data_IF_765443397378
#
_entry.id   IF_765443397378
#
_cell.length_a   1.000
_cell.length_b   1.000
_cell.length_c   1.000
_cell.angle_alpha   90.00
_cell.angle_beta   90.00
_cell.angle_gamma   90.00
#
_symmetry.space_group_name_H-M   'P 1'
#
loop_
_entity.id
_entity.type
_entity.pdbx_description
1 polymer ?
#
# COMPACT_ATOMS: atom_id res chain seq x y z
N UNK A 1 49.48 -13.03 -81.24
CA UNK A 1 49.73 -12.30 -80.05
C UNK A 1 48.27 -12.20 -79.31
N UNK A 2 47.95 -13.02 -78.58
CA UNK A 2 46.50 -13.33 -78.16
C UNK A 2 46.40 -13.03 -76.68
N UNK A 3 45.33 -11.84 -76.21
CA UNK A 3 45.40 -11.47 -74.91
C UNK A 3 43.76 -12.27 -74.71
N UNK A 4 43.95 -13.03 -73.54
CA UNK A 4 42.93 -13.47 -73.25
C UNK A 4 42.12 -12.85 -72.32
N UNK A 5 40.60 -11.70 -73.08
CA UNK A 5 39.80 -11.50 -72.10
C UNK A 5 38.76 -12.75 -70.95
N UNK A 6 39.15 -12.23 -69.66
CA UNK A 6 38.75 -12.88 -68.55
C UNK A 6 37.44 -12.20 -68.13
N UNK A 7 36.07 -12.70 -68.76
CA UNK A 7 34.63 -12.45 -67.94
C UNK A 7 34.51 -12.33 -66.40
N UNK A 8 34.23 -11.22 -65.81
CA UNK A 8 33.96 -11.63 -64.59
C UNK A 8 32.49 -11.85 -64.43
N UNK A 9 32.35 -13.07 -64.03
CA UNK A 9 30.80 -13.11 -63.35
C UNK A 9 30.62 -12.55 -61.85
N UNK A 10 29.74 -11.48 -62.36
CA UNK A 10 29.19 -11.06 -61.17
C UNK A 10 27.83 -12.23 -60.35
N UNK A 11 28.88 -12.25 -58.98
CA UNK A 11 27.23 -13.43 -58.43
C UNK A 11 26.28 -12.28 -57.84
N UNK A 12 25.39 -12.67 -57.84
CA UNK A 12 24.04 -12.29 -56.97
C UNK A 12 24.18 -12.29 -55.77
N UNK A 13 24.24 -11.50 -54.77
CA UNK A 13 23.94 -11.41 -53.36
C UNK A 13 22.63 -12.54 -53.03
N UNK A 14 23.09 -13.45 -52.22
CA UNK A 14 22.05 -14.60 -52.05
C UNK A 14 21.09 -13.52 -50.22
N UNK A 15 19.23 -13.89 -50.81
CA UNK A 15 18.87 -13.06 -50.07
C UNK A 15 19.29 -13.66 -47.78
N UNK A 16 20.22 -12.73 -47.19
CA UNK A 16 20.09 -13.31 -45.81
C UNK A 16 18.32 -13.14 -45.40
N UNK A 17 18.26 -14.21 -44.96
CA UNK A 17 17.11 -14.92 -44.05
C UNK A 17 17.30 -13.62 -42.57
N UNK A 18 16.22 -12.70 -42.75
CA UNK A 18 16.97 -12.09 -41.02
C UNK A 18 16.38 -13.16 -39.80
N UNK A 19 17.17 -13.78 -39.74
CA UNK A 19 17.13 -14.46 -38.37
C UNK A 19 16.83 -13.23 -36.98
N UNK A 20 15.94 -13.07 -36.70
CA UNK A 20 15.94 -12.22 -36.04
C UNK A 20 16.58 -13.09 -34.21
N UNK A 21 17.49 -12.53 -33.86
CA UNK A 21 18.24 -12.91 -33.07
C UNK A 21 17.12 -12.49 -31.90
N UNK A 22 16.08 -14.09 -31.58
CA UNK A 22 15.73 -13.24 -29.92
C UNK A 22 17.15 -13.80 -29.08
N UNK A 23 17.34 -12.72 -28.24
CA UNK A 23 18.11 -12.41 -27.63
C UNK A 23 18.26 -13.79 -26.27
N UNK A 24 19.40 -14.74 -26.87
CA UNK A 24 19.66 -15.70 -25.34
C UNK A 24 19.50 -15.32 -24.05
N UNK A 25 18.20 -15.49 -23.51
CA UNK A 25 18.59 -15.33 -22.21
C UNK A 25 19.45 -15.78 -21.52
N UNK A 26 20.58 -15.17 -21.02
CA UNK A 26 21.39 -15.69 -20.54
C UNK A 26 20.91 -16.32 -19.22
N UNK A 27 20.77 -17.47 -18.48
CA UNK A 27 20.04 -18.09 -17.24
C UNK A 27 20.25 -17.50 -15.65
N UNK A 28 19.23 -16.00 -15.83
CA UNK A 28 19.51 -15.08 -14.53
C UNK A 28 18.09 -15.39 -14.70
N UNK A 29 17.93 -16.58 -13.84
CA UNK A 29 16.95 -17.02 -13.05
C UNK A 29 16.86 -16.18 -12.14
N UNK A 30 16.12 -14.60 -12.49
CA UNK A 30 15.98 -13.89 -11.11
C UNK A 30 14.42 -14.47 -10.87
N UNK A 31 14.37 -15.54 -9.88
CA UNK A 31 13.41 -15.36 -8.73
C UNK A 31 12.99 -14.05 -8.80
N UNK A 32 11.95 -14.33 -9.42
CA UNK A 32 10.68 -13.08 -9.44
C UNK A 32 10.49 -13.84 -7.75
N UNK A 33 10.67 -13.00 -6.60
CA UNK A 33 10.34 -13.06 -5.32
C UNK A 33 8.92 -12.96 -5.34
N UNK A 34 7.82 -13.30 -4.45
CA UNK A 34 6.53 -12.23 -4.15
C UNK A 34 7.25 -10.97 -3.53
N UNK A 35 8.22 -11.16 -2.97
CA UNK A 35 8.36 -9.56 -2.42
C UNK A 35 8.57 -8.51 -3.71
N UNK A 36 8.59 -8.84 -5.02
CA UNK A 36 8.13 -7.67 -5.81
C UNK A 36 6.73 -7.56 -6.63
N UNK A 37 5.78 -8.32 -5.69
CA UNK A 37 4.43 -8.80 -5.58
C UNK A 37 3.33 -7.67 -5.54
N UNK A 38 2.63 -6.96 -6.06
CA UNK A 38 1.87 -6.31 -5.49
C UNK A 38 1.04 -6.54 -4.29
N UNK A 39 0.55 -7.61 -4.09
CA UNK A 39 0.56 -8.56 -2.85
C UNK A 39 1.55 -8.71 -2.18
N UNK A 40 1.16 -7.96 -0.78
CA UNK A 40 2.27 -8.25 0.30
C UNK A 40 1.91 -9.02 1.38
N UNK A 41 0.78 -9.40 1.27
CA UNK A 41 0.18 -10.19 2.46
C UNK A 41 -1.13 -10.66 1.63
N UNK A 42 -1.41 -12.51 1.89
CA UNK A 42 -2.75 -12.68 2.25
C UNK A 42 -2.81 -14.32 2.79
N UNK A 43 -3.32 -14.08 4.10
CA UNK A 43 -3.54 -15.10 4.99
C UNK A 43 -5.29 -14.85 5.79
N UNK A 44 -5.07 -16.26 6.64
CA UNK A 44 -5.94 -16.58 6.96
C UNK A 44 -5.16 -16.02 8.67
N UNK A 45 -5.62 -15.63 9.43
CA UNK A 45 -5.58 -15.15 11.26
C UNK A 45 -6.22 -15.55 12.09
N UNK A 46 -6.05 -15.82 13.28
CA UNK A 46 -7.30 -16.49 14.79
C UNK A 46 -5.99 -15.48 15.60
N UNK A 47 -6.72 -14.73 16.15
CA UNK A 47 -6.55 -13.98 17.60
C UNK A 47 -7.51 -14.31 18.48
N UNK A 48 -6.49 -14.31 19.84
CA UNK A 48 -7.48 -14.42 21.28
C UNK A 48 -7.89 -13.57 21.69
N UNK A 49 -8.96 -13.59 22.36
CA UNK A 49 -9.42 -12.56 23.18
C UNK A 49 -8.75 -11.88 24.26
N UNK A 50 -8.40 -10.48 23.98
CA UNK A 50 -7.56 -9.55 24.59
C UNK A 50 -6.36 -8.81 23.73
N UNK A 51 -6.39 -9.63 22.45
CA UNK A 51 -5.71 -9.40 21.64
C UNK A 51 -5.29 -8.06 21.48
N UNK A 52 -4.62 -6.90 20.67
CA UNK A 52 -4.60 -5.72 21.04
C UNK A 52 -3.32 -5.34 19.86
N UNK A 53 -3.68 -5.08 19.14
CA UNK A 53 -2.78 -4.47 17.67
C UNK A 53 -3.06 -2.79 17.81
N UNK A 54 -1.92 -2.12 18.28
CA UNK A 54 -1.97 -1.10 18.15
C UNK A 54 -2.45 0.22 17.59
N UNK A 55 -2.57 1.34 17.76
CA UNK A 55 -2.90 2.29 15.92
C UNK A 55 -1.62 2.30 15.84
N UNK A 56 -1.60 2.11 14.39
CA UNK A 56 -0.64 2.31 12.88
C UNK A 56 -1.02 3.06 11.47
N UNK A 57 -0.30 2.76 10.77
CA UNK A 57 -0.63 2.85 9.44
C UNK A 57 0.54 2.78 8.16
N UNK A 58 -0.17 2.47 7.14
CA UNK A 58 0.74 2.00 6.10
C UNK A 58 0.29 2.43 4.76
N UNK A 59 1.24 3.12 3.82
CA UNK A 59 1.08 3.18 2.30
C UNK A 59 -0.13 2.17 1.40
N UNK A 60 0.02 0.68 1.73
CA UNK A 60 -0.86 -0.31 1.63
C UNK A 60 -2.33 -0.28 1.64
N UNK A 61 -2.90 -0.73 0.80
CA UNK A 61 -4.51 -1.03 1.17
C UNK A 61 -4.40 -2.10 2.00
N UNK A 62 -5.04 -2.41 2.97
CA UNK A 62 -5.33 -3.61 3.78
C UNK A 62 -6.88 -3.64 4.18
N UNK A 63 -7.45 -4.97 3.76
CA UNK A 63 -8.44 -5.44 4.03
C UNK A 63 -8.74 -6.66 4.97
N UNK A 64 -10.02 -6.82 5.68
CA UNK A 64 -10.27 -7.85 6.68
C UNK A 64 -11.50 -8.26 6.61
N UNK A 65 -11.91 -9.60 6.53
CA UNK A 65 -13.01 -10.41 6.51
C UNK A 65 -13.32 -10.80 7.47
N UNK A 66 -14.57 -10.67 8.48
CA UNK A 66 -14.29 -11.73 9.64
C UNK A 66 -15.18 -12.74 9.24
N UNK A 67 -14.60 -13.80 9.22
CA UNK A 67 -14.65 -15.29 9.07
C UNK A 67 -15.52 -16.18 10.77
N UNK A 68 -15.25 -15.78 11.73
CA UNK A 68 -15.84 -15.87 13.00
C UNK A 68 -15.16 -15.10 14.30
N UNK A 69 -16.20 -15.10 15.27
CA UNK A 69 -16.08 -14.04 16.78
C UNK A 69 -16.32 -12.81 16.49
N UNK A 70 -15.50 -11.85 16.96
CA UNK A 70 -16.00 -10.30 16.72
C UNK A 70 -14.71 -9.26 17.22
N UNK A 71 -14.47 -8.40 16.60
CA UNK A 71 -13.55 -7.47 16.85
C UNK A 71 -13.68 -5.69 16.34
N UNK A 72 -13.21 -5.46 16.79
CA UNK A 72 -12.74 -3.60 16.78
C UNK A 72 -12.07 -3.20 16.14
N UNK A 73 -12.53 -2.09 15.27
CA UNK A 73 -11.51 -1.12 15.20
C UNK A 73 -11.41 0.20 15.51
N UNK A 74 -10.11 0.77 16.05
CA UNK A 74 -10.66 2.35 15.36
C UNK A 74 -9.65 2.59 14.55
N UNK A 75 -10.90 3.27 13.04
CA UNK A 75 -10.43 3.95 12.62
C UNK A 75 -10.52 5.78 12.04
N UNK A 76 -8.97 6.05 12.35
CA UNK A 76 -9.60 7.97 12.44
C UNK A 76 -9.54 7.81 13.86
N UNK A 77 -10.93 8.57 13.93
CA UNK A 77 -11.31 9.49 15.59
C UNK A 77 -12.99 8.10 15.49
N UNK A 78 -13.23 7.00 15.14
CA UNK A 78 -14.36 6.29 15.06
C UNK A 78 -14.07 5.17 15.51
N UNK A 79 -14.54 4.41 16.22
CA UNK A 79 -14.80 3.15 17.21
C UNK A 79 -15.57 2.25 16.37
N UNK A 80 -15.11 1.30 15.37
CA UNK A 80 -16.11 0.15 14.40
C UNK A 80 -16.31 -1.18 15.57
N UNK A 81 -17.78 -1.95 15.52
CA UNK A 81 -17.42 -3.03 15.32
C UNK A 81 -18.08 -3.43 14.11
N UNK A 82 -16.77 -4.93 14.08
CA UNK A 82 -17.36 -6.22 13.21
C UNK A 82 -17.73 -7.92 13.67
N UNK A 83 -18.27 -7.77 13.20
CA UNK A 83 -18.62 -9.46 13.48
C UNK A 83 -18.42 -10.27 12.27
N UNK A 84 -18.92 -11.49 12.51
CA UNK A 84 -18.94 -12.36 11.17
C UNK A 84 -19.54 -12.20 10.26
N UNK A 85 -18.93 -12.21 9.23
CA UNK A 85 -19.13 -11.66 7.59
C UNK A 85 -19.26 -9.96 7.32
N UNK A 86 -18.53 -9.73 8.54
CA UNK A 86 -18.62 -7.93 8.03
C UNK A 86 -17.20 -8.24 7.29
N UNK A 87 -16.98 -7.29 6.34
CA UNK A 87 -15.72 -6.77 5.58
C UNK A 87 -15.71 -5.27 5.69
N UNK A 88 -14.27 -5.10 5.86
CA UNK A 88 -13.47 -3.78 5.91
C UNK A 88 -12.46 -3.57 4.70
N UNK A 89 -12.36 -2.73 4.42
CA UNK A 89 -11.16 -2.34 3.24
C UNK A 89 -10.75 -0.70 3.94
N UNK A 90 -9.92 -0.68 4.12
CA UNK A 90 -9.13 0.48 4.89
C UNK A 90 -7.73 1.04 3.63
N UNK A 91 -8.07 2.50 3.84
CA UNK A 91 -7.10 3.21 2.40
C UNK A 91 -5.77 3.13 2.94
N UNK A 92 -4.78 3.51 1.90
CA UNK A 92 -3.41 4.29 2.24
C UNK A 92 -3.16 5.00 3.40
N UNK A 93 -2.83 5.24 4.10
CA UNK A 93 -2.41 6.34 5.26
C UNK A 93 -3.32 6.76 6.18
N UNK A 94 -3.91 5.50 6.33
CA UNK A 94 -5.40 5.79 7.04
C UNK A 94 -4.80 5.30 8.55
N UNK A 95 -5.16 6.15 9.64
CA UNK A 95 -4.19 5.87 10.95
C UNK A 95 -5.81 4.95 11.91
N UNK A 96 -5.12 3.41 12.03
CA UNK A 96 -6.41 2.31 12.41
C UNK A 96 -5.11 1.89 13.38
N UNK A 97 -6.52 0.43 13.92
CA UNK A 97 -6.16 -0.25 15.36
C UNK A 97 -6.82 -1.58 15.15
N UNK A 98 -6.44 -2.67 15.08
CA UNK A 98 -7.04 -3.64 15.82
C UNK A 98 -7.36 -4.21 16.80
N UNK A 99 -8.56 -4.54 17.60
CA UNK A 99 -8.22 -5.33 19.26
C UNK A 99 -9.60 -6.35 19.18
N UNK A 100 -9.20 -7.33 19.68
CA UNK A 100 -10.49 -8.15 20.63
C UNK A 100 -10.59 -7.35 21.88
N UNK A 101 -11.83 -7.47 22.34
CA UNK A 101 -12.52 -7.63 23.63
C UNK A 101 -11.93 -8.97 24.43
N UNK A 102 -11.98 -8.93 25.64
CA UNK A 102 -11.77 -10.40 26.59
C UNK A 102 -12.04 -11.26 26.74
N UNK A 103 -13.64 -11.81 26.22
CA UNK A 103 -13.99 -12.52 26.22
C UNK A 103 -14.44 -13.75 24.73
N UNK A 104 -13.95 -13.12 23.51
CA UNK A 104 -14.63 -13.43 22.23
C UNK A 104 -12.81 -13.68 21.49
N UNK A 105 -12.83 -14.84 20.86
CA UNK A 105 -11.72 -14.79 19.58
C UNK A 105 -12.07 -14.68 18.31
N UNK A 106 -11.59 -13.92 17.70
CA UNK A 106 -11.86 -14.08 16.50
C UNK A 106 -10.61 -14.51 15.18
N UNK A 107 -11.28 -15.00 14.03
CA UNK A 107 -10.49 -15.50 13.23
C UNK A 107 -10.83 -14.68 11.87
N UNK A 108 -10.28 -14.33 10.88
CA UNK A 108 -10.30 -13.30 10.19
C UNK A 108 -9.47 -13.17 8.96
N UNK A 109 -9.84 -13.19 7.62
CA UNK A 109 -8.64 -13.31 6.37
C UNK A 109 -8.31 -11.75 6.73
N UNK A 110 -6.98 -11.63 6.12
CA UNK A 110 -6.06 -10.12 6.31
C UNK A 110 -5.71 -10.27 4.89
N UNK A 111 -5.33 -9.44 4.40
CA UNK A 111 -4.65 -9.18 2.80
C UNK A 111 -4.45 -7.46 2.92
N UNK A 112 -3.43 -7.61 2.38
CA UNK A 112 -2.52 -6.38 2.18
C UNK A 112 -1.77 -6.43 0.52
N UNK A 113 -1.53 -5.07 0.47
CA UNK A 113 -1.41 -4.77 -1.31
C UNK A 113 -1.23 -3.55 -1.66
N UNK A 114 -0.53 -2.98 -2.49
CA UNK A 114 0.11 -1.65 -3.23
C UNK A 114 -0.64 -1.38 -4.10
N UNK A 115 -1.30 -0.23 -3.75
CA UNK A 115 -2.41 0.56 -4.78
C UNK A 115 -1.93 0.91 -6.04
N UNK A 116 -0.70 0.97 -6.04
CA UNK A 116 -0.13 1.76 -7.12
C UNK A 116 -0.51 0.50 -8.40
N UNK A 117 -0.97 -0.09 -8.28
CA UNK A 117 -1.40 -1.18 -9.75
C UNK A 117 -2.53 -0.37 -9.88
N UNK A 118 -3.34 0.44 -9.53
CA UNK A 118 -4.81 1.00 -10.01
C UNK A 118 -4.28 2.31 -10.42
N UNK A 119 -3.12 2.84 -10.51
CA UNK A 119 -3.09 4.05 -11.39
C UNK A 119 -2.72 4.07 -12.61
N UNK A 120 -2.41 3.07 -12.85
CA UNK A 120 -2.44 2.38 -14.59
C UNK A 120 -3.92 2.34 -15.36
N UNK A 121 -4.64 2.20 -13.95
CA UNK A 121 -6.20 1.61 -15.09
C UNK A 121 -6.86 3.34 -15.10
N UNK A 122 -6.97 3.85 -16.46
CA UNK A 122 -7.82 4.69 -16.64
C UNK A 122 -9.50 4.67 -16.58
N UNK A 123 -9.98 5.12 -16.14
CA UNK A 123 -11.42 4.98 -16.19
C UNK A 123 -12.63 6.10 -17.28
N UNK A 124 -11.88 7.24 -16.95
CA UNK A 124 -11.91 8.28 -18.36
C UNK A 124 -11.22 9.44 -18.38
N UNK A 125 -11.13 9.69 -19.84
CA UNK A 125 -10.38 10.62 -20.10
C UNK A 125 -10.41 11.14 -21.25
N UNK A 126 -11.63 12.21 -20.71
CA UNK A 126 -12.54 12.62 -21.34
C UNK A 126 -12.17 14.49 -20.78
N UNK A 127 -11.68 14.21 -19.40
CA UNK A 127 -11.01 15.80 -18.81
C UNK A 127 -9.71 16.25 -19.21
N UNK A 128 -9.36 17.38 -18.48
CA UNK A 128 -7.97 17.78 -18.60
C UNK A 128 -7.03 16.49 -17.94
N UNK A 129 -7.25 15.64 -16.91
CA UNK A 129 -6.29 14.77 -16.51
C UNK A 129 -6.94 13.47 -16.15
N UNK A 130 -6.44 11.87 -16.95
CA UNK A 130 -7.17 10.77 -16.70
C UNK A 130 -7.82 10.28 -15.41
N UNK A 131 -9.11 10.31 -15.14
CA UNK A 131 -9.00 9.74 -14.10
C UNK A 131 -8.96 7.95 -13.77
N UNK A 132 -7.79 7.74 -13.24
CA UNK A 132 -7.66 6.15 -13.12
C UNK A 132 -8.30 5.88 -11.79
N UNK A 133 -8.58 4.37 -11.78
CA UNK A 133 -9.17 3.75 -10.92
C UNK A 133 -8.26 3.48 -9.45
N UNK A 134 -7.13 4.10 -9.13
CA UNK A 134 -6.60 5.03 -8.15
C UNK A 134 -7.18 6.06 -7.77
N UNK A 135 -7.71 6.99 -8.43
CA UNK A 135 -8.39 7.78 -8.07
C UNK A 135 -9.28 8.00 -7.40
N UNK A 136 -10.37 7.16 -8.41
CA UNK A 136 -11.91 6.81 -7.70
C UNK A 136 -12.18 5.79 -6.09
N UNK A 137 -10.45 5.13 -6.03
CA UNK A 137 -10.41 4.63 -4.40
C UNK A 137 -10.26 5.69 -3.79
N UNK A 138 -8.94 6.41 -3.95
CA UNK A 138 -8.44 7.27 -2.74
C UNK A 138 -8.98 8.80 -2.71
N UNK A 139 -9.71 9.09 -3.73
CA UNK A 139 -10.24 10.30 -3.38
C UNK A 139 -11.63 10.35 -3.48
N UNK A 140 -12.20 9.08 -2.70
CA UNK A 140 -13.20 8.76 -2.24
C UNK A 140 -13.58 10.17 -1.09
N UNK A 141 -14.69 10.39 -0.26
CA UNK A 141 -14.66 11.04 0.85
C UNK A 141 -14.89 10.11 1.83
N UNK A 142 -14.12 9.23 1.70
CA UNK A 142 -14.04 7.70 2.89
C UNK A 142 -12.48 7.39 2.87
N UNK A 143 -12.47 6.78 4.29
CA UNK A 143 -11.36 6.68 4.77
C UNK A 143 -11.30 5.17 4.71
N UNK A 144 -12.50 4.10 4.37
CA UNK A 144 -12.51 2.80 4.42
C UNK A 144 -14.17 2.06 3.86
N UNK A 145 -13.99 1.33 3.19
CA UNK A 145 -15.33 0.40 3.02
C UNK A 145 -16.08 -0.47 3.47
N UNK A 146 -17.01 -0.12 4.11
CA UNK A 146 -17.35 -1.79 4.89
C UNK A 146 -18.58 -2.10 4.40
N UNK A 147 -18.74 -3.36 4.16
CA UNK A 147 -19.70 -4.24 3.53
C UNK A 147 -19.62 -5.22 4.16
N UNK A 148 -21.25 -5.78 4.21
CA UNK A 148 -21.70 -7.24 4.24
C UNK A 148 -20.91 -8.44 3.41
N UNK A 149 -20.01 -9.36 3.64
CA UNK A 149 -19.14 -10.01 3.06
C UNK A 149 -20.11 -10.79 1.46
N UNK A 150 -20.44 -11.00 0.79
CA UNK A 150 -21.03 -11.97 0.19
C UNK A 150 -20.50 -13.32 -0.77
N UNK A 151 -20.74 -14.23 -1.89
CA UNK A 151 -20.13 -15.34 -1.99
C UNK A 151 -19.22 -14.46 -3.44
N UNK A 152 -19.59 -13.62 -4.00
CA UNK A 152 -18.25 -12.78 -4.79
C UNK A 152 -17.00 -12.27 -4.03
N UNK A 153 -17.06 -11.25 -2.95
CA UNK A 153 -15.91 -10.73 -1.83
C UNK A 153 -15.06 -12.51 -1.53
N UNK A 154 -16.49 -13.32 -1.43
CA UNK A 154 -15.64 -14.65 -0.54
C UNK A 154 -14.60 -15.35 -1.73
N UNK A 155 -15.29 -15.48 -2.66
CA UNK A 155 -14.37 -16.15 -3.61
C UNK A 155 -13.24 -15.58 -4.28
N UNK A 156 -13.30 -13.91 -4.31
CA UNK A 156 -12.17 -13.38 -4.63
C UNK A 156 -11.01 -13.26 -3.59
N UNK A 157 -11.19 -13.47 -2.10
CA UNK A 157 -10.42 -13.00 -1.15
C UNK A 157 -10.05 -14.42 -1.19
N UNK A 158 -10.79 -16.05 -1.29
CA UNK A 158 -9.87 -17.15 -1.36
C UNK A 158 -8.71 -17.18 -2.63
N UNK A 159 -9.18 -16.92 -3.14
CA UNK A 159 -8.29 -16.97 -4.73
C UNK A 159 -7.07 -16.42 -4.38
N UNK A 160 -7.37 -14.92 -3.82
CA UNK A 160 -6.21 -13.77 -3.64
C UNK A 160 -5.17 -14.74 -2.56
N UNK A 161 -5.69 -15.68 -1.31
CA UNK A 161 -4.96 -16.08 -0.50
C UNK A 161 -4.33 -17.83 -1.07
N UNK A 162 -5.05 -18.28 -2.09
CA UNK A 162 -4.69 -19.36 -2.69
C UNK A 162 -3.54 -19.17 -3.69
N UNK A 163 -3.73 -18.22 -4.30
CA UNK A 163 -2.55 -17.50 -5.04
C UNK A 163 -1.22 -17.15 -4.26
N UNK A 164 -1.51 -16.61 -3.08
CA UNK A 164 -0.25 -15.62 -2.41
C UNK A 164 0.25 -17.28 -2.12
N UNK A 165 -0.14 -18.38 -1.30
CA UNK A 165 -0.01 -19.83 -0.58
C UNK A 165 0.58 -20.60 -1.24
N UNK A 166 0.05 -20.27 -3.60
CA UNK A 166 0.71 -21.22 -4.03
C UNK A 166 2.65 -21.27 -4.18
N UNK A 167 2.65 -22.31 -4.97
CA UNK A 167 4.38 -22.00 -5.71
C UNK A 167 4.25 -20.98 -6.72
N UNK A 168 5.05 -20.42 -7.11
CA UNK A 168 5.12 -19.18 -7.72
C UNK A 168 5.56 -19.87 -9.02
N UNK A 169 4.67 -19.28 -9.77
CA UNK A 169 4.35 -19.24 -11.73
C UNK A 169 4.76 -17.97 -12.75
N UNK A 170 5.21 -18.38 -13.91
CA UNK A 170 5.13 -17.18 -14.37
C UNK A 170 4.04 -16.55 -14.81
N UNK A 171 2.69 -16.39 -14.27
CA UNK A 171 1.42 -16.08 -14.65
C UNK A 171 0.87 -15.43 -12.97
N UNK A 172 1.60 -16.19 -11.57
CA UNK A 172 1.29 -15.33 -10.67
C UNK A 172 0.70 -13.81 -10.65
N UNK A 173 1.66 -13.32 -10.77
CA UNK A 173 1.74 -11.57 -10.54
C UNK A 173 0.36 -11.63 -11.37
N UNK A 174 0.34 -11.62 -12.25
CA UNK A 174 -0.79 -11.19 -13.01
C UNK A 174 -2.13 -11.81 -13.18
N UNK A 175 -2.32 -13.18 -12.36
CA UNK A 175 -3.46 -13.34 -11.74
C UNK A 175 -3.96 -12.89 -10.63
N UNK A 176 -2.69 -12.31 -9.41
CA UNK A 176 -2.93 -11.76 -8.63
C UNK A 176 -3.73 -10.15 -9.06
N UNK A 177 -3.19 -9.23 -9.99
CA UNK A 177 -3.48 -8.09 -10.78
C UNK A 177 -5.33 -8.13 -11.09
N UNK A 178 -5.25 -9.38 -11.74
CA UNK A 178 -6.82 -9.45 -12.06
C UNK A 178 -7.56 -9.46 -11.16
N UNK A 179 -7.15 -10.82 -9.94
CA UNK A 179 -8.16 -10.55 -9.37
C UNK A 179 -8.67 -10.14 -8.05
N UNK A 180 -7.21 -8.45 -7.71
CA UNK A 180 -7.29 -7.53 -6.59
C UNK A 180 -8.29 -6.52 -7.52
N UNK A 181 -7.85 -6.16 -8.90
CA UNK A 181 -8.67 -5.63 -10.18
C UNK A 181 -10.28 -5.82 -9.71
N UNK A 182 -10.42 -7.31 -10.11
CA UNK A 182 -12.25 -7.78 -10.11
C UNK A 182 -12.75 -7.30 -8.61
N UNK A 183 -12.05 -7.86 -7.37
CA UNK A 183 -12.54 -7.14 -6.09
C UNK A 183 -12.97 -6.06 -5.96
N UNK A 184 -11.80 -4.88 -6.36
CA UNK A 184 -11.59 -3.01 -6.37
C UNK A 184 -13.21 -3.32 -7.20
N UNK A 185 -13.02 -3.44 -8.36
CA UNK A 185 -14.37 -2.63 -9.05
C UNK A 185 -15.50 -3.29 -8.50
N UNK A 186 -15.43 -4.69 -7.89
CA UNK A 186 -17.01 -4.93 -7.62
C UNK A 186 -17.25 -4.03 -6.18
N UNK A 187 -16.48 -3.80 -5.40
CA UNK A 187 -16.36 -3.10 -4.00
C UNK A 187 -17.42 -1.71 -4.33
N UNK A 188 -16.10 -0.89 -5.08
CA UNK A 188 -16.85 0.33 -5.91
C UNK A 188 -18.18 0.37 -6.71
N UNK A 189 -18.49 -1.18 -7.46
CA UNK A 189 -19.91 -0.76 -7.88
C UNK A 189 -20.94 -1.19 -7.13
N UNK A 190 -20.66 -2.02 -5.38
CA UNK A 190 -21.45 -2.36 -4.31
C UNK A 190 -21.62 -1.27 -3.31
N UNK A 191 -20.47 -0.16 -3.07
CA UNK A 191 -20.27 0.47 -2.37
C UNK A 191 -21.34 1.81 -3.04
N UNK A 192 -22.20 2.61 -1.88
CA UNK A 192 -22.84 3.63 -2.62
C UNK A 192 -22.28 4.43 -3.55
N UNK A 193 -22.66 4.97 -4.48
CA UNK A 193 -21.93 5.36 -5.76
C UNK A 193 -21.43 7.15 -5.10
N UNK A 194 -20.27 7.04 -5.15
CA UNK A 194 -19.86 8.62 -5.21
C UNK A 194 -20.68 9.84 -6.11
N UNK A 195 -22.06 9.81 -6.11
CA UNK A 195 -22.70 10.52 -6.35
C UNK A 195 -22.40 11.75 -6.51
N UNK A 196 -21.79 12.66 -7.23
CA UNK A 196 -20.90 13.58 -7.39
C UNK A 196 -19.87 13.33 -6.87
N UNK A 197 -18.69 13.61 -8.00
CA UNK A 197 -17.61 14.41 -7.69
C UNK A 197 -17.73 15.87 -7.13
N UNK A 198 -18.21 15.66 -6.16
CA UNK A 198 -18.10 16.96 -5.07
C UNK A 198 -16.55 16.88 -4.87
N UNK A 199 -16.00 18.18 -5.60
CA UNK A 199 -15.00 18.78 -5.79
C UNK A 199 -14.78 18.62 -4.67
N UNK A 200 -12.88 17.93 -4.03
CA UNK A 200 -13.01 17.80 -2.72
C UNK A 200 -12.99 19.09 -2.13
N UNK A 201 -14.08 19.04 -0.79
CA UNK A 201 -14.14 20.29 -0.08
C UNK A 201 -12.63 20.81 0.06
N UNK A 202 -12.66 21.45 0.32
CA UNK A 202 -10.86 22.75 0.34
C UNK A 202 -10.58 21.83 1.35
N UNK A 203 -11.36 21.45 2.44
CA UNK A 203 -10.87 21.13 3.63
C UNK A 203 -9.73 20.14 3.47
N UNK A 204 -10.44 19.08 2.39
CA UNK A 204 -9.39 17.64 2.01
C UNK A 204 -8.32 18.32 1.26
N UNK A 205 -8.58 19.21 0.41
CA UNK A 205 -7.35 19.30 -0.39
C UNK A 205 -6.30 19.71 0.60
N UNK A 206 -6.46 20.83 1.65
CA UNK A 206 -5.50 20.73 2.26
C UNK A 206 -4.83 19.48 3.38
N UNK A 207 -5.28 18.56 3.87
CA UNK A 207 -5.26 17.37 4.44
C UNK A 207 -4.54 16.87 3.24
N UNK A 208 -4.92 16.37 2.26
CA UNK A 208 -3.93 15.80 1.04
C UNK A 208 -2.94 16.44 0.84
N UNK A 209 -2.58 17.88 0.88
CA UNK A 209 -1.54 18.73 0.47
C UNK A 209 -0.45 18.69 1.93
N UNK A 210 -0.94 18.33 3.00
CA UNK A 210 -0.30 18.33 3.94
C UNK A 210 0.37 16.66 4.16
N UNK A 211 -0.43 15.64 3.91
CA UNK A 211 -0.35 13.99 3.75
C UNK A 211 1.15 14.07 2.42
N UNK A 212 1.05 14.65 1.42
CA UNK A 212 2.14 14.25 0.03
C UNK A 212 3.35 15.25 1.17
N UNK A 213 3.19 16.48 1.20
CA UNK A 213 4.14 17.15 2.14
C UNK A 213 4.90 16.42 2.70
N UNK A 214 4.40 15.56 4.03
CA UNK A 214 4.70 14.63 4.94
C UNK A 214 5.51 13.48 3.93
N UNK A 215 5.24 13.09 2.90
CA UNK A 215 5.54 11.69 2.47
C UNK A 215 6.90 12.15 1.45
N UNK A 216 7.02 13.23 1.17
CA UNK A 216 8.12 13.66 0.24
C UNK A 216 9.26 14.23 1.28
N UNK A 217 9.19 14.84 2.63
CA UNK A 217 9.88 15.25 3.34
C UNK A 217 10.36 14.49 4.93
N UNK A 218 9.65 13.39 4.57
CA UNK A 218 9.55 12.42 6.17
C UNK A 218 10.97 12.54 6.83
N UNK A 219 11.79 12.49 5.91
CA UNK A 219 13.71 12.51 6.00
C UNK A 219 14.12 13.77 6.83
N UNK A 220 13.65 14.67 6.59
CA UNK A 220 14.08 15.87 7.22
C UNK A 220 13.24 16.40 8.40
N UNK A 221 13.83 17.77 8.89
CA UNK A 221 12.88 18.45 9.57
C UNK A 221 11.50 18.89 9.20
N UNK A 222 9.99 18.61 9.61
CA UNK A 222 8.95 19.07 9.10
C UNK A 222 8.93 19.91 10.04
N UNK A 223 8.30 21.40 9.66
CA UNK A 223 7.79 22.68 10.07
C UNK A 223 5.93 22.51 9.93
N UNK A 224 5.34 22.67 10.80
CA UNK A 224 4.01 22.86 10.65
C UNK A 224 3.63 24.45 9.92
N UNK A 225 4.61 25.14 10.52
CA UNK A 225 4.69 26.61 9.65
C UNK A 225 4.93 26.01 7.72
N UNK A 226 5.75 26.10 7.76
CA UNK A 226 5.82 25.60 6.23
C UNK A 226 4.94 24.75 5.23
N UNK A 227 4.46 23.95 6.32
CA UNK A 227 2.78 23.63 5.16
C UNK A 227 1.69 24.34 5.03
N UNK A 228 1.78 25.44 6.40
CA UNK A 228 0.56 26.23 6.48
C UNK A 228 0.92 27.90 5.50
N UNK A 229 2.37 28.16 5.65
CA UNK A 229 2.91 28.90 4.49
C UNK A 229 2.41 28.60 2.86
N UNK A 230 2.30 27.23 2.88
CA UNK A 230 1.89 27.20 1.27
C UNK A 230 0.73 26.94 1.02
N UNK A 231 -0.07 26.49 2.20
CA UNK A 231 -1.41 26.83 2.09
C UNK A 231 -2.11 27.42 2.23
N UNK A 232 -1.60 29.07 2.42
CA UNK A 232 -2.02 30.17 2.98
C UNK A 232 -3.11 30.01 4.31
N UNK A 233 -3.00 28.82 5.14
CA UNK A 233 -3.52 28.87 6.27
C UNK A 233 -2.64 28.93 7.33
N UNK A 234 -3.92 29.32 8.70
CA UNK A 234 -2.97 29.41 9.79
C UNK A 234 -2.29 28.15 10.52
N UNK A 235 -1.45 27.96 11.35
CA UNK A 235 -0.77 26.51 11.52
C UNK A 235 -1.73 26.01 12.74
N UNK A 236 -2.66 27.00 13.05
CA UNK A 236 -4.00 26.63 14.13
C UNK A 236 -4.89 26.13 13.43
N UNK A 237 -5.22 26.30 11.92
CA UNK A 237 -6.60 25.71 11.11
C UNK A 237 -5.97 24.71 11.04
N UNK A 238 -4.80 24.73 10.41
CA UNK A 238 -4.26 23.20 9.75
C UNK A 238 -4.00 22.00 10.98
N UNK A 239 -3.68 22.39 11.83
CA UNK A 239 -3.91 21.72 13.06
C UNK A 239 -5.05 20.96 13.55
N UNK A 240 -6.36 21.93 13.37
CA UNK A 240 -7.95 21.40 13.70
C UNK A 240 -8.03 20.70 12.57
N UNK A 241 -8.50 21.26 11.05
CA UNK A 241 -8.73 19.95 10.15
C UNK A 241 -7.52 18.96 9.95
N UNK A 242 -7.06 18.92 9.65
CA UNK A 242 -5.96 17.96 10.32
C UNK A 242 -6.18 16.52 11.18
N UNK A 243 -6.33 16.88 12.29
CA UNK A 243 -6.40 16.31 13.38
C UNK A 243 -8.20 15.59 13.38
N UNK A 244 -8.79 16.83 12.79
CA UNK A 244 -10.48 16.10 12.33
C UNK A 244 -10.35 15.03 11.64
N UNK A 245 -9.97 15.41 10.52
CA UNK A 245 -9.78 14.62 9.14
C UNK A 245 -8.82 13.30 9.60
N UNK A 246 -7.60 12.95 10.25
CA UNK A 246 -6.84 12.13 10.42
C UNK A 246 -7.02 11.04 11.93
N UNK A 247 -8.03 12.17 12.89
CA UNK A 247 -7.77 11.27 14.15
C UNK A 247 -6.88 11.89 15.10
N UNK A 248 -5.55 11.94 13.73
CA UNK A 248 -4.50 12.13 15.08
C UNK A 248 -3.70 13.71 15.08
N UNK A 249 -2.87 14.19 15.61
CA UNK A 249 -2.13 15.48 15.43
C UNK A 249 -1.58 15.33 14.32
N UNK A 250 -1.07 16.36 13.61
CA UNK A 250 -0.18 16.43 12.67
C UNK A 250 1.31 15.60 12.70
N UNK A 251 1.44 16.23 14.24
CA UNK A 251 2.99 15.52 14.34
C UNK A 251 3.17 14.19 15.25
N UNK A 252 2.14 13.58 15.12
CA UNK A 252 1.85 12.43 15.81
C UNK A 252 1.79 11.50 14.58
N UNK A 253 1.46 11.79 13.46
CA UNK A 253 0.79 11.40 12.52
C UNK A 253 2.62 11.25 11.60
N UNK A 254 3.03 12.42 11.56
CA UNK A 254 4.71 12.51 10.78
C UNK A 254 5.52 11.02 11.54
N UNK A 255 5.22 10.98 12.98
CA UNK A 255 5.86 9.91 13.96
C UNK A 255 5.32 8.72 13.54
N UNK A 256 4.55 8.74 13.43
CA UNK A 256 3.77 6.98 13.07
C UNK A 256 4.26 6.57 11.73
N UNK A 257 3.89 7.16 10.64
CA UNK A 257 4.43 7.69 9.00
C UNK A 257 6.76 7.07 9.40
N UNK A 258 7.13 7.94 10.16
CA UNK A 258 8.71 7.50 10.06
C UNK A 258 8.49 6.40 11.15
N UNK A 259 7.64 5.93 11.70
CA UNK A 259 8.62 4.49 12.27
C UNK A 259 7.90 3.40 11.25
N UNK A 260 7.18 3.46 10.38
CA UNK A 260 6.15 2.65 9.57
C UNK A 260 7.34 2.12 8.28
N UNK A 261 8.33 3.80 8.23
CA UNK A 261 9.56 3.47 7.07
C UNK A 261 10.30 3.05 7.76
N UNK A 262 10.45 2.86 9.05
CA UNK A 262 11.65 2.34 9.73
C UNK A 262 11.99 0.67 9.82
N UNK A 263 10.81 0.34 10.15
CA UNK A 263 10.34 -1.23 9.95
C UNK A 263 10.25 -1.26 8.54
N UNK A 264 10.39 -0.87 7.43
CA UNK A 264 10.29 -1.47 6.05
C UNK A 264 12.27 -1.40 6.36
N UNK A 265 12.42 -0.45 6.27
CA UNK A 265 14.37 -0.52 6.51
C UNK A 265 14.57 -1.58 7.19
N UNK A 266 14.10 -1.74 8.53
CA UNK A 266 14.69 -3.05 9.67
C UNK A 266 14.80 -4.52 8.93
N UNK A 267 13.47 -4.25 8.06
CA UNK A 267 13.01 -6.21 7.40
C UNK A 267 14.20 -5.83 6.18
N UNK A 268 14.30 -4.82 5.21
CA UNK A 268 14.96 -5.01 4.21
C UNK A 268 16.66 -4.79 3.67
N UNK A 269 16.97 -4.33 5.55
CA UNK A 269 18.14 -3.95 5.05
C UNK A 269 19.07 -4.24 6.36
N UNK A 270 20.49 -4.19 6.51
CA UNK A 270 21.57 -4.36 7.36
C UNK A 270 21.82 -3.32 8.25
N UNK A 271 20.96 -2.00 8.09
CA UNK A 271 21.72 -0.71 8.92
C UNK A 271 21.38 -1.20 10.68
N UNK A 272 22.02 -0.15 11.00
CA UNK A 272 21.88 -0.35 12.63
C UNK A 272 20.08 0.36 12.76
N UNK A 273 20.00 0.30 14.22
CA UNK A 273 18.75 0.62 14.66
C UNK A 273 18.83 2.47 14.54
N UNK A 274 20.39 3.14 14.88
CA UNK A 274 20.95 4.39 14.48
C UNK A 274 20.61 5.07 13.38
N UNK A 275 21.21 4.17 12.31
CA UNK A 275 21.54 4.40 11.26
C UNK A 275 19.95 4.55 10.83
N UNK A 276 19.13 3.58 10.90
CA UNK A 276 17.51 3.69 10.42
C UNK A 276 16.74 4.77 11.23
N UNK A 277 16.97 5.55 12.60
CA UNK A 277 16.53 5.98 13.12
C UNK A 277 17.17 7.53 12.37
N UNK A 278 18.10 7.78 12.26
CA UNK A 278 18.36 8.69 10.94
C UNK A 278 17.79 9.03 10.15
N UNK A 279 17.78 8.50 9.31
CA UNK A 279 17.81 7.90 7.51
C UNK A 279 15.82 7.96 7.72
N UNK A 280 15.57 7.84 8.67
CA UNK A 280 13.76 8.06 8.66
C UNK A 280 13.41 9.59 9.52
N UNK A 281 14.75 10.27 9.80
CA UNK A 281 14.32 11.90 10.14
C UNK A 281 13.70 12.00 11.72
N UNK A 282 14.73 11.23 12.46
CA UNK A 282 14.71 11.18 13.94
C UNK A 282 15.68 12.03 13.73
N UNK A 283 16.08 12.60 15.03
CA UNK A 283 16.82 13.62 15.46
C UNK A 283 17.87 12.66 16.37
N UNK A 284 17.45 11.72 17.04
CA UNK A 284 18.82 11.07 17.45
C UNK A 284 18.02 9.41 18.19
N UNK A 285 18.57 8.26 18.26
CA UNK A 285 18.41 7.07 18.33
C UNK A 285 17.39 6.98 19.53
N UNK A 286 17.59 8.06 21.06
CA UNK A 286 16.75 7.75 22.53
C UNK A 286 15.05 8.34 21.67
N UNK A 287 14.94 9.18 20.96
CA UNK A 287 13.90 10.26 20.55
C UNK A 287 12.84 8.94 19.42
N UNK A 288 14.03 8.18 18.82
CA UNK A 288 13.20 7.47 18.10
C UNK A 288 12.43 6.21 18.44
N UNK A 289 13.64 5.39 19.09
CA UNK A 289 13.47 4.25 20.77
C UNK A 289 12.03 4.86 21.00
N UNK A 290 11.84 5.99 21.82
CA UNK A 290 10.65 6.12 22.65
C UNK A 290 9.73 6.31 21.61
N UNK A 291 9.42 6.88 20.47
CA UNK A 291 8.77 6.60 19.31
C UNK A 291 8.16 5.66 19.10
N UNK A 292 9.09 4.64 18.76
CA UNK A 292 8.69 3.61 18.21
C UNK A 292 7.94 2.77 19.46
N UNK A 293 8.62 2.64 20.85
CA UNK A 293 7.69 1.97 21.71
C UNK A 293 6.13 2.84 22.21
N UNK A 294 6.40 3.74 21.79
CA UNK A 294 4.71 4.17 21.84
C UNK A 294 3.71 3.70 20.60
N UNK A 295 4.56 3.92 19.58
CA UNK A 295 3.47 3.58 18.48
C UNK A 295 3.70 1.66 18.23
N UNK A 296 4.51 0.88 18.67
CA UNK A 296 4.49 -0.12 18.26
C UNK A 296 3.97 -1.29 19.54
N UNK A 297 4.61 -0.32 20.42
CA UNK A 297 4.34 -1.53 22.02
C UNK A 297 5.62 -2.49 22.47
N UNK A 298 6.49 -2.38 21.39
CA UNK A 298 7.77 -3.09 21.46
C UNK A 298 9.48 -2.01 21.27
N UNK A 299 10.58 -2.47 21.58
CA UNK A 299 11.52 -1.48 21.25
C UNK A 299 11.69 -1.69 20.34
N UNK A 300 12.75 -1.19 19.47
CA UNK A 300 13.12 -1.45 18.35
C UNK A 300 14.22 -2.50 17.70
N UNK A 301 14.59 -2.77 19.32
CA UNK A 301 15.59 -3.71 19.14
C UNK A 301 14.91 -5.75 19.75
N UNK A 302 13.73 -5.28 20.02
CA UNK A 302 12.70 -6.47 20.08
C UNK A 302 12.25 -6.89 19.11
N UNK A 303 11.41 -5.94 18.54
CA UNK A 303 10.88 -5.97 16.86
C UNK A 303 11.78 -6.61 15.74
N UNK A 304 13.19 -6.20 15.78
CA UNK A 304 14.27 -6.52 15.02
C UNK A 304 14.60 -8.19 15.04
N UNK A 305 14.11 -8.95 16.32
CA UNK A 305 14.59 -10.15 16.32
C UNK A 305 13.22 -10.69 16.03
N UNK A 306 12.51 -10.29 15.70
CA UNK A 306 11.54 -10.80 15.47
C UNK A 306 11.06 -10.81 13.97
N UNK A 307 11.48 -9.86 13.26
CA UNK A 307 11.67 -9.67 11.60
C UNK A 307 12.63 -10.06 10.95
N UNK A 308 13.48 -10.28 11.62
CA UNK A 308 14.73 -10.79 11.20
C UNK A 308 15.26 -12.45 10.98
N UNK A 309 13.76 -12.73 11.46
CA UNK A 309 14.17 -14.43 11.02
C UNK A 309 13.71 -14.63 9.43
#
# INVERSE_FOLDING_TARGET
MKKKNAVQTISTPSAHSNNTLIPQTSNVSAKITLSDSILSGAVIEYRKAGYNFIRHLHTNIEIYRILSGECYMDIQSETLHFTEGDFVMILPDVVHSFYLNDTSDCEFQHIHFDPDLFSTIILDNDGIFPITLLHAVLFSSHFYYRLRSDATIDEQLQKLIDLYTASESLFTAANVNVALMNLMLYILDHTEPVHEYKEPQLQNSYVAYALNYIHDHYTTKILQEDIAIQLQISVRYLSKIFKSYMGVTLSNYINIYRINCSIELMQNTNLTLTEIALQVGFKDSQHYSKVFMNVINETPSQYRKTVSK
#
